data_IF_507592314330
#
_entry.id   IF_507592314330
#
_cell.length_a   1.000
_cell.length_b   1.000
_cell.length_c   1.000
_cell.angle_alpha   90.00
_cell.angle_beta   90.00
_cell.angle_gamma   90.00
#
_symmetry.space_group_name_H-M   'P 1'
#
loop_
_entity.id
_entity.type
_entity.pdbx_description
1 polymer ?
#
# COMPACT_ATOMS: atom_id res chain seq x y z
N UNK A 1 52.18 -37.63 -9.03
CA UNK A 1 52.50 -36.06 -8.21
C UNK A 1 52.28 -36.41 -7.06
N UNK A 2 52.90 -35.88 -5.91
CA UNK A 2 53.04 -35.72 -4.77
C UNK A 2 53.43 -34.00 -3.99
N UNK A 3 52.40 -33.86 -2.65
CA UNK A 3 53.10 -32.65 -2.11
C UNK A 3 53.80 -32.61 -1.11
N UNK A 4 55.20 -31.37 -1.59
CA UNK A 4 56.45 -31.32 -0.86
C UNK A 4 55.97 -30.44 0.82
N UNK A 5 54.73 -29.31 0.09
CA UNK A 5 54.32 -28.28 1.06
C UNK A 5 52.71 -28.24 0.49
N UNK A 6 51.61 -27.99 1.66
CA UNK A 6 50.37 -27.60 1.86
C UNK A 6 50.32 -27.00 2.45
N UNK A 7 50.02 -25.63 2.53
CA UNK A 7 49.82 -24.87 3.65
C UNK A 7 48.65 -24.28 3.32
N UNK A 8 47.32 -24.08 4.67
CA UNK A 8 45.84 -23.48 4.37
C UNK A 8 46.01 -21.99 5.34
N UNK A 9 45.95 -21.04 4.35
CA UNK A 9 46.21 -19.30 5.65
C UNK A 9 44.37 -18.96 5.81
N UNK A 10 44.05 -18.99 7.13
CA UNK A 10 42.88 -17.92 6.93
C UNK A 10 43.27 -16.47 7.64
N UNK A 11 42.73 -15.53 6.65
CA UNK A 11 43.34 -14.35 7.16
C UNK A 11 42.07 -13.52 7.50
N UNK A 12 41.98 -13.17 8.93
CA UNK A 12 40.50 -13.00 9.20
C UNK A 12 40.77 -12.88 10.86
N UNK A 13 39.17 -12.35 11.31
CA UNK A 13 39.13 -12.38 12.89
C UNK A 13 39.68 -13.24 13.75
N UNK A 14 39.86 -14.49 13.10
CA UNK A 14 40.74 -15.79 13.83
C UNK A 14 41.89 -16.35 13.25
N UNK A 15 42.89 -15.56 12.74
CA UNK A 15 43.78 -15.37 11.59
C UNK A 15 44.68 -16.88 11.59
N UNK A 16 44.68 -18.25 11.00
CA UNK A 16 44.95 -19.66 11.48
C UNK A 16 46.15 -20.20 10.23
N UNK A 17 47.19 -20.44 10.17
CA UNK A 17 47.63 -21.15 9.45
C UNK A 17 48.35 -22.99 9.72
N UNK A 18 47.16 -23.46 8.71
CA UNK A 18 47.65 -24.97 9.12
C UNK A 18 48.39 -25.16 8.24
N UNK A 19 49.70 -26.41 8.09
CA UNK A 19 50.30 -26.98 7.16
C UNK A 19 50.34 -28.43 7.41
N UNK A 20 49.56 -28.79 6.02
CA UNK A 20 49.02 -29.99 5.92
C UNK A 20 50.26 -31.35 5.17
N UNK A 21 50.37 -32.39 5.82
CA UNK A 21 50.90 -33.50 4.82
C UNK A 21 50.41 -34.31 4.34
N UNK A 22 50.32 -34.81 2.65
CA UNK A 22 49.51 -35.29 2.33
C UNK A 22 49.29 -37.01 2.78
N UNK A 23 48.37 -37.77 3.15
CA UNK A 23 47.03 -37.39 2.79
C UNK A 23 46.15 -36.95 3.67
N UNK A 24 46.52 -36.13 5.02
CA UNK A 24 45.95 -35.39 6.47
C UNK A 24 44.78 -34.73 6.13
N UNK A 25 43.68 -34.50 6.80
CA UNK A 25 41.85 -34.02 6.38
C UNK A 25 42.52 -32.94 7.74
N UNK A 26 42.17 -31.54 7.00
CA UNK A 26 42.47 -30.86 8.50
C UNK A 26 40.80 -30.35 8.85
N UNK A 27 40.56 -30.32 10.28
CA UNK A 27 39.33 -30.03 11.30
C UNK A 27 38.53 -28.79 10.45
N UNK A 28 37.49 -28.88 10.49
CA UNK A 28 36.52 -27.62 9.84
C UNK A 28 37.15 -26.46 10.13
N UNK A 29 37.04 -25.74 9.26
CA UNK A 29 36.82 -24.09 9.48
C UNK A 29 36.03 -23.34 9.44
N UNK A 30 35.32 -22.04 9.96
CA UNK A 30 34.34 -21.29 10.02
C UNK A 30 34.75 -20.22 9.38
N UNK A 31 34.39 -20.21 7.63
CA UNK A 31 34.48 -18.32 6.82
C UNK A 31 33.16 -17.67 6.79
N UNK A 32 33.86 -16.50 7.64
CA UNK A 32 32.65 -15.15 7.77
C UNK A 32 33.33 -13.94 6.83
N UNK A 33 32.18 -13.09 6.46
CA UNK A 33 32.12 -12.21 5.05
C UNK A 33 33.67 -11.48 5.45
N UNK A 34 34.79 -11.57 6.35
CA UNK A 34 35.97 -10.48 6.34
C UNK A 34 37.12 -11.42 6.53
N UNK A 35 36.60 -13.12 6.42
CA UNK A 35 37.77 -13.81 6.19
C UNK A 35 38.16 -14.12 4.96
N UNK A 36 39.58 -14.18 4.84
CA UNK A 36 40.50 -14.36 2.95
C UNK A 36 40.94 -16.02 3.36
N UNK A 37 40.40 -16.81 2.87
CA UNK A 37 41.25 -18.29 2.64
C UNK A 37 42.33 -18.15 1.58
N UNK A 38 43.27 -18.61 1.57
CA UNK A 38 44.37 -18.82 1.19
C UNK A 38 45.16 -19.73 1.33
N UNK A 39 44.98 -20.70 0.00
CA UNK A 39 46.16 -21.96 -0.06
C UNK A 39 47.20 -21.85 -0.84
N UNK A 40 48.30 -22.24 -0.62
CA UNK A 40 49.51 -22.31 -1.24
C UNK A 40 50.12 -23.59 -0.87
N UNK A 41 50.47 -24.52 -1.97
CA UNK A 41 51.43 -25.79 -1.93
C UNK A 41 52.44 -25.95 -3.13
N UNK A 42 53.73 -26.77 -3.13
CA UNK A 42 54.20 -27.45 -3.71
C UNK A 42 54.16 -28.96 -4.48
N UNK A 43 54.62 -28.99 -5.67
CA UNK A 43 54.39 -30.20 -6.05
C UNK A 43 55.68 -30.99 -6.55
N UNK A 44 55.71 -32.28 -6.33
CA UNK A 44 56.81 -32.94 -6.51
C UNK A 44 56.69 -34.40 -6.90
N UNK A 45 57.32 -35.25 -8.03
CA UNK A 45 57.51 -36.06 -8.28
C UNK A 45 57.43 -37.51 -7.15
N UNK A 46 56.51 -38.18 -7.33
CA UNK A 46 56.36 -39.32 -6.22
C UNK A 46 57.88 -40.26 -6.31
N UNK A 47 58.19 -40.60 -7.31
CA UNK A 47 59.51 -41.30 -7.20
C UNK A 47 60.96 -40.55 -7.26
N UNK A 48 61.17 -39.12 -7.28
CA UNK A 48 62.28 -38.45 -6.90
C UNK A 48 61.66 -37.20 -6.39
N UNK A 49 61.51 -37.15 -4.87
CA UNK A 49 61.14 -35.81 -4.05
C UNK A 49 61.97 -34.96 -3.93
N UNK A 50 63.13 -35.00 -4.64
CA UNK A 50 64.00 -33.74 -5.22
C UNK A 50 63.73 -32.87 -6.23
N UNK A 51 63.50 -33.39 -7.02
CA UNK A 51 62.56 -33.05 -8.58
C UNK A 51 61.06 -32.10 -8.47
N UNK A 52 61.69 -30.77 -8.51
CA UNK A 52 59.77 -30.05 -8.32
C UNK A 52 59.09 -30.32 -9.82
N UNK A 53 57.94 -30.43 -9.70
CA UNK A 53 57.09 -29.73 -10.70
C UNK A 53 56.58 -28.64 -11.44
N UNK A 54 57.36 -28.44 -11.64
CA UNK A 54 57.37 -26.76 -12.39
C UNK A 54 56.31 -26.96 -13.24
N UNK A 55 54.77 -26.10 -13.31
CA UNK A 55 54.12 -26.12 -14.02
C UNK A 55 53.15 -27.38 -14.45
N UNK A 56 51.72 -27.10 -13.81
CA UNK A 56 50.69 -28.37 -14.30
C UNK A 56 49.68 -27.26 -15.02
N UNK A 57 49.05 -28.20 -16.21
CA UNK A 57 48.66 -27.74 -16.93
C UNK A 57 47.11 -27.31 -16.29
N UNK A 58 46.34 -28.56 -15.74
CA UNK A 58 44.93 -28.09 -15.00
C UNK A 58 45.34 -28.23 -13.68
N UNK A 59 45.28 -26.99 -13.22
CA UNK A 59 45.02 -27.05 -11.78
C UNK A 59 43.77 -26.49 -11.01
N UNK A 60 42.98 -27.07 -10.52
CA UNK A 60 41.83 -26.74 -10.14
C UNK A 60 41.79 -26.53 -8.09
N UNK A 61 40.77 -25.68 -7.86
CA UNK A 61 40.56 -25.76 -6.77
C UNK A 61 38.64 -25.88 -6.51
N UNK A 62 38.48 -26.76 -5.68
CA UNK A 62 37.06 -26.70 -5.83
C UNK A 62 36.43 -26.73 -4.45
N UNK A 63 34.99 -25.97 -4.50
CA UNK A 63 33.81 -25.71 -3.01
C UNK A 63 32.87 -26.88 -3.25
N UNK A 64 33.10 -27.90 -3.09
CA UNK A 64 31.77 -28.81 -3.58
C UNK A 64 30.47 -29.03 -2.20
N UNK A 65 29.34 -29.19 -2.50
CA UNK A 65 28.30 -29.26 -1.00
C UNK A 65 27.59 -30.16 -2.21
N UNK A 66 26.47 -30.59 -1.69
CA UNK A 66 25.62 -31.75 -2.10
C UNK A 66 24.26 -30.90 -3.53
N UNK A 67 24.17 -29.67 -3.32
CA UNK A 67 23.79 -29.31 -4.00
C UNK A 67 24.44 -27.99 -5.26
N UNK A 68 26.11 -27.97 -5.20
CA UNK A 68 26.63 -27.15 -5.98
C UNK A 68 28.32 -27.34 -5.92
N UNK A 69 28.75 -27.25 -6.79
CA UNK A 69 30.23 -27.34 -7.25
C UNK A 69 30.28 -26.29 -7.27
N UNK A 70 31.85 -25.37 -6.93
CA UNK A 70 32.10 -23.86 -7.24
C UNK A 70 33.73 -24.35 -7.70
N UNK A 71 34.00 -24.16 -8.77
CA UNK A 71 35.61 -24.37 -9.48
C UNK A 71 36.23 -22.88 -9.34
N UNK A 72 37.62 -22.84 -9.20
CA UNK A 72 38.34 -21.72 -9.06
C UNK A 72 39.61 -22.14 -9.60
N UNK A 73 40.78 -21.41 -10.28
CA UNK A 73 41.60 -21.62 -11.03
C UNK A 73 43.32 -21.19 -9.81
N UNK A 74 43.73 -21.73 -10.16
CA UNK A 74 44.67 -21.68 -9.23
C UNK A 74 46.01 -20.93 -9.87
N UNK A 75 46.74 -19.90 -9.64
CA UNK A 75 47.58 -19.36 -9.53
C UNK A 75 49.20 -19.93 -10.05
N UNK A 76 49.81 -20.23 -10.24
CA UNK A 76 51.50 -20.99 -10.51
C UNK A 76 52.01 -19.39 -10.54
N UNK A 77 53.30 -19.45 -9.41
CA UNK A 77 54.13 -18.78 -8.83
C UNK A 77 55.39 -19.28 -9.58
N UNK A 78 56.37 -18.30 -9.00
CA UNK A 78 57.92 -18.34 -9.57
C UNK A 78 58.38 -19.83 -8.44
N UNK A 79 59.04 -20.72 -8.93
CA UNK A 79 59.93 -21.36 -8.13
C UNK A 79 59.29 -23.03 -8.07
N UNK A 80 57.76 -23.01 -8.59
CA UNK A 80 56.56 -24.11 -8.57
C UNK A 80 56.01 -24.31 -7.68
N UNK A 81 55.37 -23.35 -7.02
CA UNK A 81 54.65 -22.94 -5.65
C UNK A 81 53.15 -22.19 -6.75
N UNK A 82 52.12 -23.09 -6.14
CA UNK A 82 50.96 -22.94 -6.23
C UNK A 82 49.75 -22.20 -5.47
N UNK A 83 49.12 -21.01 -5.83
CA UNK A 83 48.71 -19.91 -5.04
C UNK A 83 47.32 -19.66 -5.19
N UNK A 84 46.35 -20.17 -4.53
CA UNK A 84 45.46 -19.26 -4.60
C UNK A 84 44.74 -18.45 -2.84
N UNK A 85 43.74 -17.32 -3.94
CA UNK A 85 43.25 -16.04 -2.57
C UNK A 85 41.93 -16.19 -2.81
N UNK A 86 41.30 -16.30 -2.13
CA UNK A 86 40.02 -16.31 -2.11
C UNK A 86 39.43 -14.79 -1.05
N UNK A 87 39.25 -13.04 -1.93
CA UNK A 87 38.78 -12.00 -1.64
C UNK A 87 37.30 -12.04 -1.87
N UNK A 88 37.19 -12.62 -2.61
CA UNK A 88 35.45 -12.14 -2.99
C UNK A 88 34.53 -13.55 -3.48
N UNK A 89 34.97 -14.64 -2.52
CA UNK A 89 33.89 -15.83 -2.65
C UNK A 89 32.58 -15.44 -2.65
N UNK A 90 31.85 -15.67 -3.61
CA UNK A 90 30.39 -16.12 -3.57
C UNK A 90 30.28 -17.12 -3.88
N UNK A 91 29.88 -17.30 -2.30
CA UNK A 91 29.22 -19.01 -1.94
C UNK A 91 28.12 -18.63 -1.69
N UNK A 92 27.12 -19.60 -1.46
CA UNK A 92 25.98 -19.55 -0.34
C UNK A 92 26.59 -19.96 0.80
N UNK A 93 25.72 -19.83 1.84
CA UNK A 93 25.71 -20.37 3.25
C UNK A 93 25.38 -21.63 3.38
N UNK A 94 26.10 -22.27 3.75
CA UNK A 94 26.43 -23.95 3.64
C UNK A 94 27.73 -24.48 4.21
N UNK A 95 27.98 -25.79 4.01
CA UNK A 95 29.14 -26.36 4.45
C UNK A 95 29.44 -26.85 3.14
N UNK A 96 30.50 -26.61 3.00
CA UNK A 96 31.70 -27.04 1.19
C UNK A 96 32.65 -28.09 1.91
N UNK A 97 32.89 -29.14 1.11
CA UNK A 97 34.38 -29.83 0.93
C UNK A 97 35.41 -28.90 -0.21
N UNK A 98 36.74 -29.06 0.33
CA UNK A 98 37.55 -28.42 -0.31
C UNK A 98 38.53 -29.35 -0.82
N UNK A 99 38.34 -28.92 -2.27
CA UNK A 99 39.32 -30.21 -2.88
C UNK A 99 40.56 -29.52 -3.82
N UNK A 100 41.13 -29.94 -4.47
CA UNK A 100 42.04 -29.73 -4.68
C UNK A 100 42.32 -30.71 -5.97
N UNK A 101 42.48 -30.70 -7.54
CA UNK A 101 42.69 -31.34 -8.90
C UNK A 101 43.78 -30.73 -9.56
N UNK A 102 44.45 -31.55 -9.89
CA UNK A 102 45.75 -31.32 -10.78
C UNK A 102 46.02 -32.71 -11.50
N UNK A 103 46.21 -32.24 -12.84
CA UNK A 103 46.16 -32.93 -14.09
C UNK A 103 46.95 -32.25 -15.05
N UNK A 104 47.71 -33.06 -15.85
CA UNK A 104 48.68 -32.37 -16.66
C UNK A 104 48.27 -33.72 -17.84
N UNK A 105 47.56 -32.93 -18.90
CA UNK A 105 47.75 -34.39 -20.45
C UNK A 105 49.15 -34.42 -20.99
N UNK A 106 50.10 -33.24 -20.98
CA UNK A 106 50.76 -33.83 -21.75
C UNK A 106 52.14 -33.95 -21.03
N UNK A 107 52.29 -34.04 -19.26
CA UNK A 107 53.21 -34.92 -18.66
C UNK A 107 52.57 -36.12 -18.11
N UNK A 108 53.11 -37.38 -18.68
CA UNK A 108 51.91 -38.30 -18.24
C UNK A 108 52.01 -38.52 -16.63
N UNK A 109 51.01 -37.80 -16.04
CA UNK A 109 51.72 -37.61 -14.24
C UNK A 109 49.90 -38.35 -14.15
N UNK A 110 49.86 -39.21 -13.02
CA UNK A 110 48.72 -39.71 -12.92
C UNK A 110 48.14 -38.53 -12.50
N UNK A 111 46.77 -38.05 -12.29
CA UNK A 111 46.04 -36.96 -11.51
C UNK A 111 45.74 -37.03 -10.02
N UNK A 112 45.73 -36.26 -9.71
CA UNK A 112 45.79 -35.73 -8.53
C UNK A 112 44.51 -35.23 -8.03
N UNK A 113 43.71 -35.87 -6.97
CA UNK A 113 42.98 -35.32 -6.17
C UNK A 113 42.97 -35.69 -5.08
N UNK A 114 42.75 -34.33 -3.57
CA UNK A 114 42.77 -34.01 -2.61
C UNK A 114 41.96 -33.53 -2.26
N UNK A 115 40.96 -34.22 -1.30
CA UNK A 115 40.34 -33.40 -0.34
C UNK A 115 40.95 -33.30 0.91
N UNK A 116 40.96 -31.73 0.98
CA UNK A 116 41.63 -31.56 2.53
C UNK A 116 40.84 -31.28 3.29
N UNK A 117 39.73 -30.78 3.42
CA UNK A 117 38.57 -30.76 4.75
C UNK A 117 37.36 -29.83 4.18
N UNK A 118 36.99 -29.33 5.09
CA UNK A 118 35.43 -29.08 5.06
C UNK A 118 35.44 -27.55 5.86
N UNK A 119 34.56 -26.25 5.12
CA UNK A 119 34.75 -25.26 5.73
C UNK A 119 33.13 -24.74 5.48
N UNK A 120 32.53 -24.32 6.44
CA UNK A 120 31.26 -23.61 6.74
C UNK A 120 30.96 -22.24 6.65
N UNK A 121 30.25 -21.74 5.42
CA UNK A 121 30.47 -20.39 5.01
C UNK A 121 28.94 -19.82 6.06
N UNK A 122 29.64 -18.60 6.48
CA UNK A 122 28.62 -17.80 7.43
C UNK A 122 28.73 -16.63 7.26
N UNK A 123 27.98 -16.29 5.72
CA UNK A 123 27.88 -14.63 5.28
C UNK A 123 26.68 -14.48 5.91
N UNK A 124 26.65 -13.06 6.67
CA UNK A 124 25.36 -12.17 7.40
C UNK A 124 25.04 -11.57 6.08
N UNK A 125 23.98 -12.16 5.34
CA UNK A 125 23.69 -11.13 4.06
C UNK A 125 22.86 -10.21 4.55
N UNK A 126 23.16 -8.86 3.98
CA UNK A 126 22.27 -7.46 4.97
C UNK A 126 21.13 -8.14 3.99
N UNK A 127 20.30 -7.58 4.91
CA UNK A 127 18.54 -7.57 4.31
C UNK A 127 18.98 -6.63 3.19
N UNK A 128 18.30 -6.61 2.41
CA UNK A 128 18.57 -5.38 0.92
C UNK A 128 16.99 -4.69 1.43
N UNK A 129 17.55 -3.73 1.42
CA UNK A 129 16.40 -3.09 1.62
C UNK A 129 16.04 -2.90 0.11
N UNK A 130 15.07 -2.99 -0.73
CA UNK A 130 14.72 -3.02 -1.96
C UNK A 130 13.82 -1.86 -1.52
N UNK A 131 14.10 -0.46 -2.24
CA UNK A 131 13.32 0.57 -2.63
C UNK A 131 12.24 0.05 -2.85
N UNK A 132 11.12 0.48 -2.58
CA UNK A 132 9.69 -0.40 -2.85
C UNK A 132 9.30 0.32 -4.15
N UNK A 133 9.81 1.56 -4.76
CA UNK A 133 9.41 2.44 -5.66
C UNK A 133 10.61 2.63 -6.77
N UNK A 134 11.67 1.52 -6.76
CA UNK A 134 12.48 1.36 -7.71
C UNK A 134 11.94 -0.19 -8.30
N UNK A 135 11.83 -0.16 -9.66
CA UNK A 135 11.38 -1.44 -10.80
C UNK A 135 12.61 -1.90 -10.83
N UNK A 136 11.82 -3.14 -11.07
CA UNK A 136 13.51 -4.32 -11.07
C UNK A 136 13.85 -3.67 -11.88
N UNK A 137 15.10 -3.31 -12.18
CA UNK A 137 16.21 -3.68 -13.83
C UNK A 137 15.58 -4.97 -13.69
N UNK A 138 15.55 -5.43 -15.31
CA UNK A 138 16.35 -6.62 -15.99
C UNK A 138 17.16 -7.27 -15.69
N UNK A 139 18.01 -6.74 -15.11
CA UNK A 139 19.65 -7.13 -14.52
C UNK A 139 19.44 -7.59 -13.62
N UNK A 140 18.50 -7.87 -12.65
CA UNK A 140 18.62 -8.24 -11.27
C UNK A 140 18.13 -9.32 -11.13
N UNK A 141 17.56 -9.70 -12.56
CA UNK A 141 17.07 -11.36 -12.54
C UNK A 141 18.02 -12.43 -12.56
N UNK A 142 18.35 -12.93 -11.18
CA UNK A 142 19.29 -13.78 -11.26
C UNK A 142 18.73 -15.23 -11.89
N UNK A 143 18.82 -15.59 -13.15
CA UNK A 143 18.44 -17.20 -14.17
C UNK A 143 17.03 -17.20 -14.19
N UNK A 144 16.93 -18.10 -14.79
CA UNK A 144 15.53 -18.56 -15.68
C UNK A 144 14.75 -19.26 -14.56
N UNK A 145 14.78 -18.53 -13.24
CA UNK A 145 13.30 -18.27 -12.42
C UNK A 145 12.02 -18.79 -12.76
N UNK A 146 12.13 -20.04 -13.28
CA UNK A 146 10.47 -20.37 -13.70
C UNK A 146 9.81 -20.79 -12.82
N UNK A 147 9.83 -20.10 -11.12
CA UNK A 147 8.76 -20.82 -10.50
C UNK A 147 7.59 -19.17 -10.34
N UNK A 148 6.16 -20.43 -10.12
CA UNK A 148 5.31 -19.36 -9.56
C UNK A 148 5.30 -18.19 -8.27
N UNK A 149 5.36 -16.86 -8.83
CA UNK A 149 5.25 -16.41 -7.63
C UNK A 149 4.14 -16.52 -6.81
N UNK A 150 4.66 -16.32 -5.39
CA UNK A 150 3.42 -16.54 -4.26
C UNK A 150 2.46 -16.00 -4.78
N UNK A 151 1.44 -15.92 -4.50
CA UNK A 151 0.15 -14.75 -4.67
C UNK A 151 0.00 -13.53 -3.52
N UNK A 152 -0.17 -12.98 -3.92
CA UNK A 152 -0.34 -11.62 -3.52
C UNK A 152 -1.93 -10.91 -3.17
N UNK A 153 -2.16 -11.48 -2.10
CA UNK A 153 -3.85 -10.82 -1.87
C UNK A 153 -3.57 -9.45 -1.53
N UNK A 154 -4.69 -8.50 -2.06
CA UNK A 154 -5.08 -7.33 -1.22
C UNK A 154 -6.11 -7.78 -0.23
N UNK A 155 -5.41 -6.76 0.96
CA UNK A 155 -6.20 -6.48 2.17
C UNK A 155 -6.52 -4.93 1.87
N UNK A 156 -8.06 -5.65 2.25
CA UNK A 156 -8.92 -4.34 2.10
C UNK A 156 -9.03 -3.74 3.50
N UNK A 157 -9.48 -2.80 3.43
CA UNK A 157 -9.67 -1.64 4.91
C UNK A 157 -10.74 -2.17 5.20
N UNK A 158 -10.93 -2.73 6.89
CA UNK A 158 -12.31 -3.10 7.61
C UNK A 158 -13.54 -1.87 7.46
N UNK A 159 -14.54 -1.99 7.61
CA UNK A 159 -15.79 -1.45 7.19
C UNK A 159 -15.61 -0.60 8.55
N UNK A 160 -15.99 0.74 8.27
CA UNK A 160 -16.66 1.33 9.52
C UNK A 160 -17.44 0.94 10.66
N UNK A 161 -17.14 0.90 11.91
CA UNK A 161 -17.80 0.70 12.82
C UNK A 161 -19.28 1.11 12.81
N UNK A 162 -20.62 0.73 12.67
CA UNK A 162 -21.72 1.83 12.76
C UNK A 162 -22.21 2.07 14.52
N UNK A 163 -22.81 3.09 14.35
CA UNK A 163 -23.26 3.90 15.59
C UNK A 163 -24.25 2.53 16.07
N UNK A 164 -24.67 2.75 17.79
CA UNK A 164 -25.91 2.32 18.29
C UNK A 164 -26.85 2.53 18.36
N UNK A 165 -27.58 1.70 16.97
CA UNK A 165 -28.91 1.92 16.59
C UNK A 165 -29.97 2.03 17.85
N UNK A 166 -30.03 2.34 18.93
CA UNK A 166 -31.23 3.13 19.90
C UNK A 166 -30.52 3.94 20.67
N UNK A 167 -29.38 4.24 20.60
CA UNK A 167 -29.09 6.28 20.78
C UNK A 167 -29.39 6.98 19.45
N UNK A 168 -29.45 6.26 18.05
CA UNK A 168 -29.79 6.83 17.23
C UNK A 168 -31.58 7.00 16.97
N UNK A 169 -32.18 5.92 17.22
CA UNK A 169 -33.59 5.87 17.34
C UNK A 169 -33.85 7.09 18.39
N UNK A 170 -33.35 7.31 19.68
CA UNK A 170 -33.47 8.24 20.97
C UNK A 170 -33.72 9.67 20.15
N UNK A 171 -32.31 9.92 19.41
CA UNK A 171 -32.60 11.24 19.03
C UNK A 171 -33.22 11.38 17.81
N UNK A 172 -33.57 10.79 17.10
CA UNK A 172 -34.45 10.67 16.12
C UNK A 172 -35.72 11.07 16.56
N UNK A 173 -36.06 10.17 17.63
CA UNK A 173 -37.86 11.13 18.09
C UNK A 173 -37.28 12.36 18.74
N UNK A 174 -36.39 12.52 19.89
CA UNK A 174 -36.62 13.72 20.05
C UNK A 174 -36.27 15.24 19.46
N UNK A 175 -36.22 14.90 17.93
CA UNK A 175 -36.15 15.81 16.69
C UNK A 175 -37.84 16.27 16.76
N UNK A 176 -38.75 15.27 16.72
CA UNK A 176 -39.94 15.66 16.69
C UNK A 176 -40.83 16.32 17.70
N UNK A 177 -40.24 16.69 18.95
CA UNK A 177 -40.57 17.41 20.74
C UNK A 177 -40.51 18.60 20.13
N UNK A 178 -39.50 19.68 19.72
CA UNK A 178 -40.09 21.04 19.11
C UNK A 178 -41.22 21.46 17.92
N UNK A 179 -41.26 20.05 17.35
CA UNK A 179 -42.40 20.41 16.43
C UNK A 179 -43.80 20.01 16.97
N UNK A 180 -43.42 19.54 18.00
CA UNK A 180 -45.14 18.61 18.38
C UNK A 180 -44.92 19.60 19.72
N UNK A 181 -44.18 20.59 20.63
CA UNK A 181 -44.60 21.94 21.74
C UNK A 181 -44.80 22.96 20.45
N UNK A 182 -44.32 23.54 19.45
CA UNK A 182 -44.70 24.38 18.09
C UNK A 182 -46.62 24.49 17.98
N UNK A 183 -46.61 22.98 17.45
CA UNK A 183 -48.12 22.88 17.50
C UNK A 183 -49.12 22.96 18.72
N UNK A 184 -48.78 22.99 19.33
CA UNK A 184 -49.40 22.85 20.83
C UNK A 184 -49.76 24.55 21.67
N UNK A 185 -48.35 24.85 20.80
CA UNK A 185 -48.35 26.81 21.35
C UNK A 185 -49.19 27.36 20.32
N UNK A 186 -49.25 27.03 19.17
CA UNK A 186 -50.21 27.42 18.19
C UNK A 186 -51.83 27.02 18.74
N UNK A 187 -52.27 25.80 19.10
CA UNK A 187 -53.40 25.89 19.61
C UNK A 187 -53.79 26.72 20.58
N UNK A 188 -52.48 27.22 22.25
CA UNK A 188 -52.91 28.04 23.23
C UNK A 188 -52.84 29.86 22.48
N UNK A 189 -52.12 29.39 21.53
CA UNK A 189 -52.11 31.62 21.30
C UNK A 189 -53.55 31.49 20.35
N UNK A 190 -54.33 30.49 19.80
CA UNK A 190 -55.72 30.51 18.81
C UNK A 190 -55.01 31.16 17.49
N UNK A 191 -54.69 30.35 16.78
CA UNK A 191 -54.14 31.18 15.28
C UNK A 191 -55.29 31.02 14.56
N UNK A 192 -55.53 32.29 14.31
CA UNK A 192 -56.59 32.49 13.13
C UNK A 192 -56.27 32.59 11.82
N UNK A 193 -56.85 31.46 10.74
CA UNK A 193 -56.85 30.91 9.76
C UNK A 193 -58.27 31.83 9.15
N UNK A 194 -59.00 31.87 9.49
CA UNK A 194 -60.25 32.86 8.94
C UNK A 194 -60.12 33.90 7.96
N UNK A 195 -58.54 34.42 7.50
CA UNK A 195 -58.20 35.08 6.91
C UNK A 195 -58.56 34.13 5.77
N UNK A 196 -57.89 33.21 5.81
CA UNK A 196 -58.02 32.40 4.14
C UNK A 196 -59.30 32.32 3.44
N UNK A 197 -60.60 32.92 4.66
CA UNK A 197 -61.89 31.82 4.21
C UNK A 197 -62.97 33.05 3.99
N UNK A 198 -62.44 34.28 3.76
CA UNK A 198 -63.51 35.84 4.01
C UNK A 198 -63.66 35.81 2.74
N UNK A 199 -63.56 35.58 1.14
CA UNK A 199 -64.20 35.12 -0.24
C UNK A 199 -63.81 33.99 -0.70
N UNK A 200 -64.49 33.46 -1.54
CA UNK A 200 -64.53 32.70 -2.33
C UNK A 200 -63.28 31.88 -3.38
N UNK A 201 -62.82 33.71 -3.83
CA UNK A 201 -61.88 34.09 -4.77
C UNK A 201 -60.76 33.67 -3.95
N UNK A 202 -60.31 34.15 -2.82
CA UNK A 202 -59.42 33.93 -1.79
C UNK A 202 -59.10 32.53 -1.28
N UNK A 203 -60.06 31.65 -1.25
CA UNK A 203 -59.65 30.13 -0.94
C UNK A 203 -59.51 29.45 -2.03
N UNK A 204 -59.69 29.64 -3.38
CA UNK A 204 -59.11 28.95 -4.35
C UNK A 204 -57.39 29.33 -5.03
N UNK A 205 -57.46 30.86 -4.92
CA UNK A 205 -56.36 31.11 -5.49
C UNK A 205 -55.29 30.88 -3.79
N UNK A 206 -56.06 30.83 -2.78
CA UNK A 206 -55.08 30.60 -1.50
C UNK A 206 -54.72 29.15 -1.40
N UNK A 207 -55.65 28.37 -1.69
CA UNK A 207 -55.41 26.68 -1.74
C UNK A 207 -54.51 26.42 -2.95
N UNK A 208 -54.61 26.95 -4.15
CA UNK A 208 -53.98 26.79 -5.44
C UNK A 208 -52.45 27.27 -5.21
N UNK A 209 -52.05 28.43 -4.25
CA UNK A 209 -50.78 28.80 -3.64
C UNK A 209 -50.13 27.92 -2.83
N UNK A 210 -51.22 27.16 -2.02
CA UNK A 210 -50.35 25.86 -1.42
C UNK A 210 -50.47 24.71 -1.62
N UNK A 211 -50.89 25.21 -2.56
CA UNK A 211 -50.93 23.24 -3.81
C UNK A 211 -49.41 23.71 -4.67
N UNK A 212 -49.46 24.37 -5.35
CA UNK A 212 -47.81 25.09 -5.99
C UNK A 212 -46.68 25.18 -4.69
N UNK A 213 -47.04 25.65 -3.41
CA UNK A 213 -45.69 25.24 -2.50
C UNK A 213 -45.62 24.53 -2.14
N UNK A 214 -46.40 23.11 -1.73
CA UNK A 214 -46.32 21.60 -1.92
C UNK A 214 -45.57 21.00 -2.83
N UNK A 215 -46.04 21.52 -4.26
CA UNK A 215 -45.40 20.72 -5.70
C UNK A 215 -44.13 20.74 -5.77
N UNK A 216 -43.34 22.28 -5.19
CA UNK A 216 -42.19 23.11 -5.23
C UNK A 216 -41.71 21.94 -3.99
N UNK A 217 -41.84 21.89 -2.46
CA UNK A 217 -41.34 20.86 -1.82
C UNK A 217 -41.61 19.34 -1.81
N UNK A 218 -42.32 19.12 -2.99
CA UNK A 218 -42.43 17.44 -3.19
C UNK A 218 -40.82 17.37 -4.51
N UNK A 219 -40.83 18.26 -5.23
CA UNK A 219 -40.20 18.34 -5.85
C UNK A 219 -38.73 18.58 -5.33
N UNK A 220 -37.94 18.99 -4.54
CA UNK A 220 -37.58 19.21 -3.46
C UNK A 220 -36.83 17.83 -2.94
N UNK A 221 -38.22 17.57 -2.52
CA UNK A 221 -37.92 15.54 -1.67
C UNK A 221 -37.86 14.69 -2.87
N UNK A 222 -38.24 15.16 -4.03
CA UNK A 222 -38.20 13.87 -5.15
C UNK A 222 -36.10 14.15 -5.36
N UNK A 223 -35.98 15.40 -5.51
CA UNK A 223 -34.25 15.48 -5.73
C UNK A 223 -33.14 14.99 -4.63
N UNK A 224 -34.16 14.64 -3.42
CA UNK A 224 -32.91 14.29 -2.25
C UNK A 224 -33.41 12.55 -2.57
N UNK A 225 -34.34 12.18 -3.44
CA UNK A 225 -34.64 10.23 -3.16
C UNK A 225 -33.87 10.20 -4.56
N UNK A 226 -34.30 10.52 -5.73
CA UNK A 226 -34.06 9.97 -7.31
C UNK A 226 -34.01 11.11 -8.56
N UNK A 227 -34.59 12.09 -8.32
CA UNK A 227 -33.85 13.26 -9.24
C UNK A 227 -32.93 13.77 -9.33
N UNK A 228 -32.12 13.69 -10.94
CA UNK A 228 -31.32 14.80 -11.34
C UNK A 228 -31.01 16.46 -11.47
N UNK A 229 -29.96 16.78 -11.43
CA UNK A 229 -29.90 18.21 -10.89
C UNK A 229 -30.68 19.03 -12.03
N UNK A 230 -30.77 18.28 -13.52
CA UNK A 230 -31.29 19.22 -14.78
C UNK A 230 -33.16 18.74 -14.46
N UNK A 231 -33.29 17.45 -14.48
CA UNK A 231 -34.61 17.40 -14.01
C UNK A 231 -35.18 18.18 -12.97
N UNK A 232 -34.86 18.30 -11.76
CA UNK A 232 -35.26 19.37 -11.08
C UNK A 232 -35.24 20.40 -10.99
N UNK A 233 -33.92 20.70 -11.76
CA UNK A 233 -34.15 22.55 -11.88
C UNK A 233 -35.41 22.83 -13.19
N UNK A 234 -35.35 21.64 -14.27
CA UNK A 234 -36.47 21.92 -15.16
C UNK A 234 -37.91 22.06 -14.45
N UNK A 235 -38.17 21.03 -13.57
CA UNK A 235 -39.43 20.95 -12.94
C UNK A 235 -39.73 22.29 -12.18
N UNK A 236 -38.39 22.90 -11.32
CA UNK A 236 -38.84 23.64 -10.42
C UNK A 236 -38.65 25.18 -11.28
N UNK A 237 -37.72 24.99 -12.43
CA UNK A 237 -38.64 26.14 -13.35
C UNK A 237 -39.97 26.47 -13.94
N UNK A 238 -40.68 25.38 -14.42
CA UNK A 238 -42.49 25.02 -14.49
C UNK A 238 -42.85 25.34 -13.03
N UNK A 239 -42.36 24.90 -11.65
CA UNK A 239 -42.87 25.13 -10.61
C UNK A 239 -43.40 26.59 -10.42
N UNK A 240 -41.94 27.66 -10.54
CA UNK A 240 -41.91 29.05 -10.66
C UNK A 240 -42.76 29.90 -10.85
N UNK A 241 -43.01 29.16 -12.34
CA UNK A 241 -43.89 29.97 -13.45
C UNK A 241 -45.35 30.03 -12.10
N UNK A 242 -46.27 28.88 -12.32
CA UNK A 242 -46.99 28.69 -11.52
C UNK A 242 -47.71 29.27 -10.38
N UNK A 243 -46.93 28.88 -9.59
CA UNK A 243 -46.25 29.69 -8.03
C UNK A 243 -45.94 30.88 -7.95
N UNK A 244 -45.51 31.64 -9.16
CA UNK A 244 -45.54 33.41 -8.97
C UNK A 244 -46.71 33.89 -9.57
N UNK A 245 -47.20 33.28 -10.29
CA UNK A 245 -48.70 33.66 -10.93
C UNK A 245 -49.62 33.56 -9.39
N UNK A 246 -50.11 32.03 -9.10
CA UNK A 246 -50.84 31.87 -7.91
C UNK A 246 -50.64 32.81 -6.87
N UNK A 247 -49.11 33.01 -6.46
CA UNK A 247 -48.87 34.21 -5.40
C UNK A 247 -49.45 35.10 -5.78
N UNK A 248 -49.16 35.75 -6.82
CA UNK A 248 -49.43 37.05 -7.20
C UNK A 248 -50.78 37.48 -6.96
N UNK A 249 -51.66 36.63 -7.47
CA UNK A 249 -52.77 36.56 -7.20
C UNK A 249 -53.77 37.08 -5.79
N UNK A 250 -52.69 35.54 -4.64
CA UNK A 250 -53.13 35.95 -3.32
C UNK A 250 -53.38 36.89 -2.89
N UNK A 251 -51.55 37.26 -3.25
CA UNK A 251 -51.49 38.64 -2.25
C UNK A 251 -51.59 40.05 -3.19
N UNK A 252 -51.94 39.80 -4.23
CA UNK A 252 -52.83 40.90 -4.54
C UNK A 252 -54.52 41.13 -3.53
N UNK A 253 -55.48 40.37 -4.16
CA UNK A 253 -56.00 40.03 -3.13
C UNK A 253 -56.20 40.44 -1.73
N UNK A 254 -55.16 40.42 -0.96
CA UNK A 254 -54.60 40.35 0.62
C UNK A 254 -54.69 42.02 0.76
N UNK A 255 -53.85 42.24 -0.24
CA UNK A 255 -53.19 43.43 -0.47
C UNK A 255 -54.83 44.36 -0.73
N UNK A 256 -55.87 44.48 -1.69
CA UNK A 256 -56.94 44.84 -1.88
C UNK A 256 -57.66 44.75 -0.25
N UNK A 257 -57.77 43.92 0.11
CA UNK A 257 -58.68 43.75 1.58
C UNK A 257 -58.10 44.74 2.44
N UNK A 258 -56.56 44.47 2.35
CA UNK A 258 -56.12 45.96 3.53
C UNK A 258 -56.44 47.00 3.03
N UNK A 259 -56.59 47.58 2.21
CA UNK A 259 -56.67 48.87 1.81
C UNK A 259 -57.73 49.26 1.57
N UNK A 260 -59.49 48.42 1.26
CA UNK A 260 -60.70 48.77 1.89
C UNK A 260 -60.71 49.18 3.09
N UNK A 261 -60.14 48.11 4.11
CA UNK A 261 -60.33 48.44 5.73
C UNK A 261 -60.15 49.89 6.13
N UNK A 262 -58.99 49.57 5.09
CA UNK A 262 -58.06 51.26 5.59
C UNK A 262 -59.60 52.30 5.35
N UNK A 263 -59.83 52.12 4.00
CA UNK A 263 -60.66 53.20 3.43
C UNK A 263 -61.94 53.14 4.01
N UNK A 264 -62.51 52.37 4.84
CA UNK A 264 -63.53 51.93 5.54
C UNK A 264 -63.65 52.50 6.97
N UNK A 265 -62.59 52.28 7.77
CA UNK A 265 -61.85 53.33 8.64
C UNK A 265 -62.02 54.37 8.56
N UNK A 266 -61.13 55.49 7.75
CA UNK A 266 -61.17 56.91 7.56
C UNK A 266 -62.29 57.38 7.01
N UNK A 267 -63.46 56.85 6.33
CA UNK A 267 -64.73 57.18 5.94
C UNK A 267 -65.46 56.89 7.13
N UNK A 268 -65.50 56.33 8.15
CA UNK A 268 -66.12 56.50 9.45
C UNK A 268 -65.63 56.79 10.41
N UNK A 269 -64.06 57.34 10.28
CA UNK A 269 -63.37 58.20 11.20
C UNK A 269 -63.77 60.00 11.34
N UNK A 270 -64.57 60.43 9.69
CA UNK A 270 -64.48 61.34 9.48
C UNK A 270 -65.91 61.48 9.61
N UNK A 271 -66.71 60.71 9.32
CA UNK A 271 -68.01 60.59 9.83
C UNK A 271 -68.49 60.90 11.05
N UNK A 272 -67.70 60.23 12.19
CA UNK A 272 -67.54 60.66 13.44
C UNK A 272 -67.35 61.83 13.89
N UNK A 273 -66.25 62.81 13.54
CA UNK A 273 -65.74 64.04 13.49
C UNK A 273 -66.95 64.65 12.84
N UNK A 274 -67.27 64.84 11.81
CA UNK A 274 -68.23 65.41 11.54
C UNK A 274 -69.94 65.51 12.11
N UNK A 275 -69.83 64.72 12.80
CA UNK A 275 -71.14 63.99 13.36
C UNK A 275 -70.81 64.65 14.86
N UNK A 276 -69.41 65.29 15.79
CA UNK A 276 -69.41 66.14 17.01
C UNK A 276 -68.76 67.38 16.77
N UNK A 277 -68.75 68.01 15.31
CA UNK A 277 -68.62 69.05 15.22
C UNK A 277 -70.12 69.54 14.60
N UNK A 278 -70.93 69.62 15.01
CA UNK A 278 -72.59 70.34 15.05
C UNK A 278 -73.07 69.73 16.64
#
# INVERSE_FOLDING_TARGET
>A
MDFDSFKVILHGEDSQTKRLQYPEVMEKITLTNLDVLEVTFKLVEKENKSKDINRIEQAMFYFSNDDSQNSYIIEDLADGEYRINFKDLNLDNGEYSMIVRLSSPTKDYVPLEYNFGNVEVKYTIPEKKVDPNKAPTLMESEGPNFYPKPDQPHIFKPDPKTPNKFLSVFFFILMFVPWAFLIIMWSKIGININGLFYNNQTLIYGVLFIISLCSIIGILFLFFVKLNLFQTLGALGVAAIYTSVFGHLVLRQKADKRSNERKMKKSSAKKEKDTKSE
#
